data_IF_132141392758
#
_entry.id   IF_132141392758
#
_cell.length_a   1.000
_cell.length_b   1.000
_cell.length_c   1.000
_cell.angle_alpha   90.00
_cell.angle_beta   90.00
_cell.angle_gamma   90.00
#
_symmetry.space_group_name_H-M   'P 1'
#
loop_
_entity.id
_entity.type
_entity.pdbx_description
1 polymer ?
#
# COMPACT_ATOMS: atom_id res chain seq x y z
N UNK A 1 -21.52 -5.76 -4.71
CA UNK A 1 -20.64 -5.03 -4.03
C UNK A 1 -20.10 -3.78 -4.46
N UNK A 2 -20.35 -2.37 -3.93
CA UNK A 2 -19.85 -1.33 -4.51
C UNK A 2 -18.35 -1.34 -5.26
N UNK A 3 -18.17 -1.05 -6.39
CA UNK A 3 -16.93 -1.04 -6.83
C UNK A 3 -16.43 0.35 -6.68
N UNK A 4 -15.26 0.66 -6.56
CA UNK A 4 -14.91 2.30 -6.36
C UNK A 4 -13.38 2.63 -6.68
N UNK A 5 -13.35 2.77 -8.50
CA UNK A 5 -12.40 2.60 -8.76
C UNK A 5 -11.24 3.85 -8.39
N UNK A 6 -11.27 4.70 -7.96
CA UNK A 6 -10.80 5.61 -7.55
C UNK A 6 -10.33 5.63 -5.89
N UNK A 7 -10.47 4.50 -5.55
CA UNK A 7 -10.54 4.20 -4.25
C UNK A 7 -8.55 4.39 -3.87
N UNK A 8 -8.29 4.83 -2.53
CA UNK A 8 -6.80 4.39 -2.27
C UNK A 8 -6.30 3.58 -1.81
N UNK A 9 -5.56 2.50 -2.28
CA UNK A 9 -5.38 1.62 -1.55
C UNK A 9 -3.53 1.41 -1.31
N UNK A 10 -3.34 1.01 0.59
CA UNK A 10 -2.28 0.39 0.66
C UNK A 10 -2.10 -0.94 1.17
N UNK A 11 -0.94 -1.96 0.26
CA UNK A 11 -0.94 -3.16 0.76
C UNK A 11 -0.19 -3.26 1.34
N UNK A 12 -0.15 -4.34 2.58
CA UNK A 12 0.48 -5.42 3.84
C UNK A 12 0.60 -6.21 3.68
N UNK A 13 2.05 -6.92 3.62
CA UNK A 13 2.26 -8.41 3.12
C UNK A 13 4.05 -8.04 4.04
N UNK A 14 4.00 -9.79 4.51
CA UNK A 14 5.25 -10.14 5.44
C UNK A 14 5.98 -11.22 4.20
N UNK A 15 5.71 -11.82 3.17
CA UNK A 15 6.45 -12.14 2.31
C UNK A 15 7.80 -11.93 1.39
N UNK A 16 8.68 -12.31 1.32
CA UNK A 16 9.65 -11.58 0.09
C UNK A 16 9.32 -10.97 -1.17
N UNK A 17 9.73 -10.01 -0.97
CA UNK A 17 9.17 -8.97 -1.78
C UNK A 17 10.05 -8.99 -2.79
N UNK A 18 9.88 -8.89 -4.36
CA UNK A 18 10.65 -8.03 -5.26
C UNK A 18 10.16 -7.78 -6.59
N UNK A 19 9.03 -8.43 -6.95
CA UNK A 19 8.42 -8.79 -8.06
C UNK A 19 6.85 -8.11 -7.96
N UNK A 20 6.25 -9.06 -6.66
CA UNK A 20 4.98 -8.18 -6.71
C UNK A 20 4.65 -7.19 -6.18
N UNK A 21 5.63 -6.36 -5.58
CA UNK A 21 5.11 -4.77 -4.82
C UNK A 21 5.58 -3.91 -6.20
N UNK A 22 6.66 -4.18 -6.65
CA UNK A 22 6.98 -3.40 -7.80
C UNK A 22 5.28 -3.34 -8.78
N UNK A 23 4.73 -4.72 -8.96
CA UNK A 23 3.95 -4.97 -9.66
C UNK A 23 2.48 -4.36 -9.17
N UNK A 24 2.26 -4.28 -8.04
CA UNK A 24 1.49 -3.68 -7.23
C UNK A 24 1.20 -1.92 -7.38
N UNK A 25 2.23 -1.73 -7.18
CA UNK A 25 3.09 0.04 -7.30
C UNK A 25 2.48 0.28 -8.95
N UNK A 26 2.71 -0.71 -9.95
CA UNK A 26 2.45 -0.08 -11.06
C UNK A 26 1.31 -0.65 -11.29
N UNK A 27 0.04 -0.98 -10.64
CA UNK A 27 -1.20 -1.43 -10.67
C UNK A 27 -2.17 0.18 -10.22
N UNK A 28 -1.45 0.90 -9.35
CA UNK A 28 -1.66 1.59 -9.30
C UNK A 28 -1.97 1.74 -7.37
N UNK A 29 -1.23 0.51 -7.10
CA UNK A 29 -1.60 0.71 -5.56
C UNK A 29 -0.28 1.78 -4.81
N UNK A 30 -0.82 2.73 -3.59
CA UNK A 30 -0.46 3.95 -3.43
C UNK A 30 0.73 4.02 -2.15
N UNK A 31 0.63 2.71 -1.81
CA UNK A 31 2.15 2.65 -0.91
C UNK A 31 1.98 1.36 -0.71
N UNK A 32 3.04 0.12 0.11
CA UNK A 32 3.87 -0.98 0.45
C UNK A 32 4.18 -0.84 1.60
N UNK A 33 4.05 -1.48 2.91
CA UNK A 33 3.93 -1.63 3.74
C UNK A 33 4.04 -3.03 4.64
N UNK A 34 5.45 -3.39 4.94
CA UNK A 34 6.02 -4.83 5.29
C UNK A 34 5.70 -5.06 6.34
N UNK A 35 4.97 -6.50 6.77
CA UNK A 35 4.75 -6.99 8.22
C UNK A 35 6.07 -7.10 8.93
N UNK A 36 6.31 -7.79 10.08
CA UNK A 36 5.22 -6.71 10.81
C UNK A 36 5.80 -5.20 11.01
N UNK A 37 4.47 -4.65 11.19
CA UNK A 37 4.39 -2.77 10.72
C UNK A 37 4.36 -2.06 12.21
N UNK A 38 4.88 -1.42 12.54
CA UNK A 38 4.59 -0.27 13.35
C UNK A 38 3.44 0.68 12.95
N UNK A 39 2.33 1.20 14.12
CA UNK A 39 1.43 2.28 14.10
C UNK A 39 2.03 3.61 13.19
N UNK A 40 3.59 4.15 13.29
CA UNK A 40 4.07 5.03 12.80
C UNK A 40 4.08 4.73 11.53
N UNK A 41 4.35 3.59 11.21
CA UNK A 41 5.15 3.10 9.98
C UNK A 41 3.61 2.65 8.87
N UNK A 42 2.65 2.34 9.76
CA UNK A 42 1.51 2.58 8.77
C UNK A 42 0.72 3.93 8.69
N UNK A 43 0.91 4.80 9.69
CA UNK A 43 0.62 6.27 9.50
C UNK A 43 1.25 7.19 8.86
N UNK A 44 2.49 6.79 8.63
CA UNK A 44 3.17 7.67 7.70
C UNK A 44 2.74 7.14 6.05
N UNK A 45 2.17 5.81 5.73
CA UNK A 45 2.10 5.61 4.62
C UNK A 45 0.68 6.19 4.57
N UNK A 46 -0.33 6.16 5.03
CA UNK A 46 -2.16 6.97 5.09
C UNK A 46 -1.63 8.08 4.47
N UNK A 47 -0.80 8.74 5.54
CA UNK A 47 -0.43 9.99 5.12
C UNK A 47 0.33 10.85 3.74
N UNK A 48 1.05 9.95 3.74
CA UNK A 48 1.22 9.65 1.95
C UNK A 48 0.94 9.56 0.98
N UNK A 49 -0.25 8.49 0.96
CA UNK A 49 -0.91 8.24 0.23
C UNK A 49 -1.96 9.57 0.09
N UNK A 50 -2.68 10.22 1.15
CA UNK A 50 -3.77 11.00 1.09
C UNK A 50 -3.21 12.57 0.56
N UNK A 51 -1.94 12.80 0.72
CA UNK A 51 -1.18 13.88 0.26
C UNK A 51 -0.81 13.61 -1.40
N UNK A 52 -1.23 12.68 -1.62
CA UNK A 52 -0.75 12.41 -3.53
C UNK A 52 -2.36 12.82 -3.69
#
# INVERSE_FOLDING_TARGET
AALFPGQKAIIASGFSETDRVKRLLELGACAYVRKPYTMETLGRAVREALDR
#
